data_IF_642722734249
#
_entry.id   IF_642722734249
#
_cell.length_a   1.000
_cell.length_b   1.000
_cell.length_c   1.000
_cell.angle_alpha   90.00
_cell.angle_beta   90.00
_cell.angle_gamma   90.00
#
_symmetry.space_group_name_H-M   'P 1'
#
loop_
_entity.id
_entity.type
_entity.pdbx_description
1 polymer ?
#
# COMPACT_ATOMS: atom_id res chain seq x y z
N UNK A 1 -8.41 -14.88 18.12
CA UNK A 1 -8.59 -13.74 17.37
C UNK A 1 -10.45 -13.59 16.80
N UNK A 2 -10.75 -12.49 16.59
CA UNK A 2 -11.91 -12.22 16.01
C UNK A 2 -11.60 -10.85 15.04
N UNK A 3 -11.53 -11.14 13.76
CA UNK A 3 -11.97 -10.19 12.83
C UNK A 3 -13.35 -9.41 13.04
N UNK A 4 -13.50 -8.20 13.63
CA UNK A 4 -14.74 -7.72 13.71
C UNK A 4 -15.62 -7.72 12.79
N UNK A 5 -14.93 -7.79 11.55
CA UNK A 5 -15.74 -8.04 9.71
C UNK A 5 -14.42 -8.08 8.94
N UNK A 6 -14.65 -8.89 7.74
CA UNK A 6 -13.83 -8.95 6.21
C UNK A 6 -15.51 -8.46 5.39
N UNK A 7 -15.24 -7.56 4.57
CA UNK A 7 -16.14 -6.91 3.94
C UNK A 7 -15.28 -7.10 2.37
N UNK A 8 -15.29 -7.32 1.51
CA UNK A 8 -13.94 -7.66 0.38
C UNK A 8 -15.26 -7.98 -0.96
N UNK A 9 -15.57 -7.03 -1.72
CA UNK A 9 -15.87 -6.84 -2.85
C UNK A 9 -14.73 -6.48 -3.90
N UNK A 10 -13.97 -7.44 -4.46
CA UNK A 10 -13.08 -7.31 -5.42
C UNK A 10 -13.39 -8.18 -6.50
N UNK A 11 -13.08 -8.26 -7.73
CA UNK A 11 -13.04 -8.88 -8.96
C UNK A 11 -11.97 -8.95 -10.08
N UNK A 12 -11.65 -10.19 -10.17
CA UNK A 12 -10.45 -10.13 -11.05
C UNK A 12 -11.08 -11.17 -12.38
N UNK A 13 -11.26 -10.10 -13.54
CA UNK A 13 -11.48 -11.55 -14.64
C UNK A 13 -10.53 -10.45 -15.51
N UNK A 14 -10.06 -11.46 -16.60
CA UNK A 14 -9.64 -11.01 -17.66
C UNK A 14 -8.50 -9.82 -17.92
N UNK A 15 -7.84 -10.09 -16.58
CA UNK A 15 -6.69 -9.20 -16.17
C UNK A 15 -6.98 -7.81 -15.97
N UNK A 16 -8.34 -7.36 -15.47
CA UNK A 16 -8.69 -6.01 -14.74
C UNK A 16 -8.96 -6.73 -13.34
N UNK A 17 -8.43 -5.92 -12.57
CA UNK A 17 -9.19 -5.51 -11.07
C UNK A 17 -9.83 -4.42 -10.60
N UNK A 18 -11.40 -5.21 -10.31
CA UNK A 18 -11.88 -4.04 -9.51
C UNK A 18 -12.40 -4.67 -8.36
N UNK A 19 -12.06 -3.21 -7.49
CA UNK A 19 -11.82 -2.93 -6.38
C UNK A 19 -13.11 -2.33 -5.82
N UNK A 20 -14.37 -2.44 -5.86
CA UNK A 20 -15.87 -1.77 -5.51
C UNK A 20 -15.26 -1.16 -3.96
N UNK A 21 -15.44 -2.44 -2.79
CA UNK A 21 -14.93 -2.35 -1.60
C UNK A 21 -14.25 -3.18 -1.16
N UNK A 22 -13.32 -2.91 -0.94
CA UNK A 22 -12.53 -3.45 -0.34
C UNK A 22 -12.41 -2.96 1.41
N UNK A 23 -12.79 -3.34 2.68
CA UNK A 23 -13.06 -2.94 4.05
C UNK A 23 -12.24 -4.59 4.87
N UNK A 24 -11.77 -4.11 5.40
CA UNK A 24 -11.20 -4.75 6.37
C UNK A 24 -10.76 -4.11 7.77
N UNK A 25 -11.98 -4.48 8.66
CA UNK A 25 -12.05 -4.06 10.26
C UNK A 25 -11.51 -5.21 11.20
N UNK A 26 -10.79 -4.38 12.49
CA UNK A 26 -10.61 -5.05 13.59
C UNK A 26 -9.91 -6.34 13.62
N UNK A 27 -8.77 -6.28 12.24
CA UNK A 27 -7.76 -6.94 12.23
C UNK A 27 -6.62 -6.92 12.74
N UNK A 28 -7.07 -7.14 14.26
CA UNK A 28 -5.95 -6.77 15.42
C UNK A 28 -5.64 -5.00 15.62
N UNK A 29 -6.35 -4.28 15.40
CA UNK A 29 -6.55 -3.21 15.54
C UNK A 29 -6.35 -2.34 14.14
N UNK A 30 -6.05 -2.91 13.02
CA UNK A 30 -5.95 -1.98 11.87
C UNK A 30 -7.43 -2.29 11.14
N UNK A 31 -7.59 -1.16 10.24
CA UNK A 31 -8.58 -0.68 9.61
C UNK A 31 -7.88 -0.99 8.03
N UNK A 32 -8.44 -1.90 6.90
CA UNK A 32 -7.72 -1.16 5.67
C UNK A 32 -8.98 -1.13 4.76
N UNK A 33 -8.83 0.05 4.07
CA UNK A 33 -9.62 0.17 3.17
C UNK A 33 -9.08 0.25 1.51
N UNK A 34 -9.49 -0.34 0.69
CA UNK A 34 -9.18 0.26 -1.06
C UNK A 34 -10.32 -0.24 -1.69
N UNK A 35 -10.55 0.99 -2.95
CA UNK A 35 -11.03 1.10 -3.63
C UNK A 35 -10.18 1.50 -5.17
N UNK A 36 -11.13 1.24 -6.54
CA UNK A 36 -10.69 1.66 -7.61
C UNK A 36 -10.53 0.51 -8.65
N UNK A 37 -9.88 1.25 -9.73
CA UNK A 37 -10.25 -0.12 -10.93
C UNK A 37 -8.78 0.39 -11.91
N UNK A 38 -7.95 -1.11 -11.92
CA UNK A 38 -6.83 -1.40 -13.05
C UNK A 38 -7.16 -2.39 -13.88
N UNK A 39 -7.05 -1.73 -14.86
CA UNK A 39 -7.20 -2.99 -16.53
C UNK A 39 -5.42 -3.36 -16.87
N UNK A 40 -5.38 -4.34 -17.58
CA UNK A 40 -4.33 -4.72 -17.94
C UNK A 40 -3.10 -4.81 -16.87
N UNK A 41 -3.56 -5.09 -15.27
CA UNK A 41 -2.60 -4.90 -14.58
C UNK A 41 -1.55 -5.75 -14.33
N UNK A 42 -1.42 -7.07 -15.34
CA UNK A 42 -0.21 -7.71 -15.95
C UNK A 42 1.18 -7.03 -16.32
N UNK A 43 0.59 -6.61 -17.53
CA UNK A 43 2.02 -5.91 -18.55
C UNK A 43 1.44 -4.25 -18.69
N UNK A 44 0.47 -3.85 -19.19
CA UNK A 44 -0.16 -2.08 -19.43
C UNK A 44 -1.12 -1.98 -18.75
N UNK A 45 -0.81 -1.61 -17.26
CA UNK A 45 -1.71 -1.26 -16.06
C UNK A 45 -2.38 0.48 -16.39
N UNK A 46 -3.88 0.11 -16.61
CA UNK A 46 -4.62 1.58 -16.76
C UNK A 46 -5.42 1.56 -15.53
N UNK A 47 -5.19 2.60 -15.04
CA UNK A 47 -6.63 3.29 -14.11
C UNK A 47 -5.74 3.86 -12.94
N UNK A 48 -7.01 3.47 -11.85
CA UNK A 48 -6.32 4.20 -10.47
C UNK A 48 -6.56 3.39 -9.27
N UNK A 49 -5.95 3.08 -8.54
CA UNK A 49 -6.10 2.66 -7.08
C UNK A 49 -6.45 3.29 -5.86
N UNK A 50 -7.04 3.64 -5.10
CA UNK A 50 -6.34 4.33 -4.20
C UNK A 50 -6.66 3.54 -2.63
N UNK A 51 -5.62 3.11 -1.81
CA UNK A 51 -5.87 2.25 -0.31
C UNK A 51 -5.51 3.44 0.79
N UNK A 52 -6.12 3.30 2.37
CA UNK A 52 -5.85 4.01 2.93
C UNK A 52 -5.71 2.43 4.55
N UNK A 53 -4.74 3.01 5.23
CA UNK A 53 -4.60 1.73 6.07
C UNK A 53 -4.07 2.57 7.54
N UNK A 54 -5.08 2.25 8.52
CA UNK A 54 -5.11 3.13 9.92
C UNK A 54 -4.56 1.52 10.79
N UNK A 55 -3.63 2.03 11.84
CA UNK A 55 -3.58 1.11 12.32
C UNK A 55 -3.80 1.66 14.08
N UNK A 56 -4.04 1.41 15.08
CA UNK A 56 -3.96 2.16 16.54
C UNK A 56 -3.60 1.24 17.16
N UNK A 57 -3.13 -0.25 17.31
CA UNK A 57 -2.46 -0.58 17.94
C UNK A 57 -1.80 -1.36 17.00
N UNK A 58 -0.52 -1.37 16.93
CA UNK A 58 0.70 -1.50 16.28
C UNK A 58 1.37 -2.45 16.57
N UNK A 59 1.01 -3.42 18.10
CA UNK A 59 1.44 -4.55 18.63
C UNK A 59 0.34 -5.46 17.83
N UNK A 60 -1.09 -5.67 17.92
CA UNK A 60 -1.50 -6.37 17.43
C UNK A 60 -1.64 -6.52 15.81
N UNK A 61 -1.65 -5.66 15.06
CA UNK A 61 -0.93 -6.02 13.90
C UNK A 61 0.53 -6.55 13.51
N UNK A 62 1.64 -6.28 14.35
CA UNK A 62 2.68 -6.80 14.54
C UNK A 62 2.49 -8.33 14.54
N UNK A 63 1.83 -8.76 15.82
CA UNK A 63 1.49 -9.76 16.06
C UNK A 63 0.46 -10.52 14.89
N UNK A 64 -0.14 -10.17 14.00
CA UNK A 64 -1.11 -10.62 13.32
C UNK A 64 -0.25 -11.19 11.95
N UNK A 65 0.80 -9.99 11.50
CA UNK A 65 2.00 -10.13 10.71
C UNK A 65 2.84 -11.64 10.92
N UNK A 66 3.58 -11.93 12.06
CA UNK A 66 4.02 -12.35 12.39
C UNK A 66 3.50 -14.08 12.75
N UNK A 67 1.80 -14.04 12.77
CA UNK A 67 1.07 -14.97 12.82
C UNK A 67 0.78 -15.71 11.12
N UNK A 68 0.57 -14.51 10.55
CA UNK A 68 0.28 -15.12 8.91
C UNK A 68 1.49 -15.21 7.94
N UNK A 69 2.83 -14.43 8.38
CA UNK A 69 3.79 -14.55 7.28
C UNK A 69 4.89 -14.63 8.34
N UNK A 70 5.01 -15.81 8.99
CA UNK A 70 5.96 -16.39 10.23
C UNK A 70 7.65 -16.09 9.87
N UNK A 71 7.76 -15.98 8.29
CA UNK A 71 9.13 -15.37 8.23
C UNK A 71 9.83 -14.54 7.57
N UNK A 72 8.43 -13.38 7.52
CA UNK A 72 8.98 -12.19 6.48
C UNK A 72 9.77 -11.03 6.99
N UNK A 73 10.07 -10.68 5.81
CA UNK A 73 10.68 -9.25 6.47
C UNK A 73 10.28 -8.19 6.78
N UNK A 74 8.60 -8.40 6.36
CA UNK A 74 7.40 -7.83 6.93
C UNK A 74 6.76 -8.07 7.91
N UNK A 75 6.98 -9.20 8.80
CA UNK A 75 6.41 -9.46 10.24
C UNK A 75 7.55 -9.04 11.24
N UNK A 76 9.36 -9.08 10.68
CA UNK A 76 10.41 -8.71 11.59
C UNK A 76 10.22 -7.08 11.68
N UNK A 77 9.83 -6.30 10.65
CA UNK A 77 10.11 -4.95 10.70
C UNK A 77 9.17 -4.47 11.25
N UNK A 78 7.54 -5.16 11.60
CA UNK A 78 6.58 -4.68 11.73
C UNK A 78 6.61 -4.90 13.30
N UNK A 79 7.54 -6.07 13.63
CA UNK A 79 7.89 -6.57 15.30
C UNK A 79 8.76 -5.59 15.90
N UNK A 80 9.37 -4.84 14.92
CA UNK A 80 10.44 -3.84 15.49
C UNK A 80 9.72 -2.30 15.83
N UNK A 81 9.05 -2.11 14.63
CA UNK A 81 8.40 -0.49 14.28
C UNK A 81 6.63 -0.46 14.74
N UNK A 82 6.30 -1.75 14.65
CA UNK A 82 5.25 -1.32 15.39
C UNK A 82 4.24 -0.85 16.46
N UNK A 83 4.92 -0.77 17.78
CA UNK A 83 4.97 0.03 19.00
C UNK A 83 5.46 1.14 18.60
N UNK A 84 6.58 1.85 18.23
CA UNK A 84 6.43 3.04 17.82
C UNK A 84 5.92 4.02 16.83
N UNK A 85 5.63 3.50 15.83
CA UNK A 85 4.65 3.57 14.46
C UNK A 85 3.51 3.86 14.57
N UNK A 86 3.00 3.58 15.83
CA UNK A 86 1.20 3.84 16.04
C UNK A 86 1.37 5.22 16.84
N UNK A 87 -0.01 6.13 16.65
CA UNK A 87 -1.11 5.70 15.55
C UNK A 87 -0.38 5.49 13.99
N UNK A 88 -0.93 5.05 13.08
CA UNK A 88 -0.29 4.77 12.00
C UNK A 88 -1.45 4.86 11.33
N UNK A 89 -1.67 5.97 9.64
CA UNK A 89 -2.70 6.17 9.19
C UNK A 89 -1.87 6.76 7.79
N UNK A 90 -1.86 5.84 6.61
CA UNK A 90 -1.15 5.87 5.87
C UNK A 90 -2.25 5.80 4.35
N UNK A 91 -2.15 6.88 3.42
CA UNK A 91 -3.15 6.85 2.08
C UNK A 91 -1.78 6.56 0.82
N UNK A 92 -2.37 5.43 0.37
CA UNK A 92 -1.88 5.39 -1.12
C UNK A 92 -2.46 5.08 -2.33
N UNK A 93 -2.15 6.38 -3.00
CA UNK A 93 -2.82 6.33 -4.52
C UNK A 93 -1.92 6.08 -5.64
N UNK A 94 -2.29 5.78 -6.58
CA UNK A 94 -2.11 5.07 -7.66
C UNK A 94 -2.20 4.73 -8.58
N UNK A 95 -1.63 5.72 -10.05
CA UNK A 95 -2.73 6.06 -11.02
C UNK A 95 -1.28 5.74 -11.95
N UNK A 96 -2.30 4.90 -13.05
CA UNK A 96 -1.37 4.21 -14.12
C UNK A 96 -1.75 4.47 -15.45
N UNK A 97 -1.03 4.67 -16.35
CA UNK A 97 -1.47 5.12 -17.61
C UNK A 97 -0.81 4.25 -18.79
N UNK A 98 -1.41 3.15 -19.32
CA UNK A 98 -1.00 2.45 -20.71
C UNK A 98 -0.52 3.78 -21.41
N UNK A 99 1.09 3.25 -22.06
CA UNK A 99 1.62 3.94 -22.88
C UNK A 99 2.69 2.87 -23.70
N UNK A 100 2.14 3.00 -24.81
CA UNK A 100 2.54 1.39 -26.16
C UNK A 100 2.13 0.74 -25.28
N UNK A 101 3.54 -0.52 -25.24
CA UNK A 101 3.22 -1.93 -24.64
C UNK A 101 3.71 -1.75 -23.11
N UNK A 102 3.90 -0.49 -22.70
CA UNK A 102 3.88 -0.53 -20.91
C UNK A 102 2.63 0.60 -20.37
N UNK A 103 3.49 0.93 -18.77
CA UNK A 103 2.88 2.15 -18.49
C UNK A 103 3.63 2.66 -18.05
N UNK A 104 3.25 4.30 -17.63
CA UNK A 104 3.51 5.55 -16.96
C UNK A 104 2.37 5.10 -15.64
N UNK A 105 3.37 4.69 -14.54
CA UNK A 105 2.35 4.95 -13.14
C UNK A 105 3.37 5.78 -12.36
N UNK A 106 2.09 6.56 -11.24
CA UNK A 106 2.49 7.53 -10.28
C UNK A 106 2.13 6.88 -8.77
N UNK A 107 2.82 6.36 -8.14
CA UNK A 107 2.49 6.41 -6.40
C UNK A 107 2.67 7.47 -5.80
N UNK A 108 1.69 7.53 -4.90
CA UNK A 108 2.07 8.41 -3.54
C UNK A 108 1.51 7.89 -2.52
N UNK A 109 2.54 7.88 -1.37
CA UNK A 109 2.22 7.22 -0.02
C UNK A 109 2.46 8.89 0.89
N UNK A 110 1.60 9.12 1.66
CA UNK A 110 1.40 9.67 2.48
C UNK A 110 0.21 9.49 3.73
N UNK A 111 0.99 10.35 4.75
CA UNK A 111 0.17 9.77 6.39
C UNK A 111 1.34 10.21 7.07
N UNK A 112 1.07 9.13 8.44
CA UNK A 112 1.81 9.48 9.58
C UNK A 112 1.94 8.19 10.40
N UNK A 113 2.79 7.73 11.27
CA UNK A 113 3.36 6.91 12.15
C UNK A 113 3.78 7.03 13.05
N UNK A 114 3.36 7.39 14.77
CA UNK A 114 3.54 7.87 15.39
C UNK A 114 3.07 9.73 15.12
N UNK A 115 4.51 10.08 16.15
CA UNK A 115 4.43 11.54 15.20
C UNK A 115 5.16 11.80 13.95
N UNK A 116 5.51 10.96 13.29
CA UNK A 116 6.58 11.21 12.05
C UNK A 116 5.39 11.06 10.95
N UNK A 117 5.51 12.39 10.48
CA UNK A 117 5.12 12.40 8.52
C UNK A 117 5.73 11.69 7.77
N UNK A 118 5.28 10.96 7.09
CA UNK A 118 5.43 9.79 5.79
C UNK A 118 5.05 10.34 4.53
N UNK A 119 5.76 11.06 3.69
CA UNK A 119 5.32 11.55 2.16
C UNK A 119 6.65 10.52 1.37
N UNK A 120 6.12 9.76 0.37
CA UNK A 120 7.00 9.59 -0.42
C UNK A 120 6.38 9.49 -1.61
N UNK A 121 6.77 9.76 -2.88
CA UNK A 121 6.05 9.84 -3.95
C UNK A 121 7.26 8.23 -4.92
N UNK A 122 6.53 7.78 -5.45
CA UNK A 122 7.57 6.55 -6.47
C UNK A 122 7.05 6.86 -8.54
N UNK A 123 7.36 7.00 -9.19
CA UNK A 123 7.40 6.93 -10.34
C UNK A 123 7.74 5.55 -11.49
N UNK A 124 7.43 4.79 -12.17
CA UNK A 124 7.34 4.16 -12.92
C UNK A 124 7.43 3.99 -14.46
N UNK A 125 8.26 4.12 -14.88
CA UNK A 125 7.73 3.75 -16.78
C UNK A 125 8.41 2.52 -17.03
N UNK A 126 7.47 1.89 -18.07
CA UNK A 126 8.17 0.75 -18.13
C UNK A 126 6.36 -0.52 -18.37
N UNK A 127 7.26 -2.09 -18.38
CA UNK A 127 6.32 -3.26 -18.29
C UNK A 127 6.43 -3.50 -17.35
N UNK A 128 5.12 -3.52 -16.76
CA UNK A 128 5.36 -4.79 -15.04
C UNK A 128 5.79 -5.94 -15.19
N UNK A 129 5.53 -6.94 -15.97
CA UNK A 129 5.93 -7.88 -16.22
C UNK A 129 7.47 -8.10 -16.28
N UNK A 130 8.03 -7.31 -16.82
CA UNK A 130 9.68 -6.58 -16.52
C UNK A 130 10.05 -5.36 -16.33
N UNK A 131 9.68 -5.59 -14.84
CA UNK A 131 9.97 -4.27 -14.47
C UNK A 131 11.32 -4.05 -14.12
N UNK A 132 12.13 -5.23 -13.92
CA UNK A 132 13.58 -4.88 -14.07
C UNK A 132 14.44 -4.27 -15.10
N UNK A 133 13.47 -4.56 -16.08
CA UNK A 133 13.92 -3.71 -17.30
C UNK A 133 13.61 -2.37 -17.71
N UNK A 134 12.82 -1.94 -16.62
CA UNK A 134 12.21 -0.79 -16.65
C UNK A 134 13.10 0.25 -16.62
N UNK A 135 12.31 1.40 -17.65
CA UNK A 135 13.68 2.62 -17.82
C UNK A 135 13.65 3.62 -16.71
N UNK A 136 13.21 3.95 -15.77
CA UNK A 136 13.13 4.76 -14.15
C UNK A 136 12.45 3.51 -13.30
N UNK A 137 12.89 3.91 -12.24
CA UNK A 137 12.57 4.37 -10.77
C UNK A 137 12.63 5.19 -10.40
N UNK A 138 11.66 6.58 -10.44
CA UNK A 138 12.55 7.65 -9.59
C UNK A 138 11.48 7.70 -8.46
N UNK A 139 12.63 7.82 -6.97
CA UNK A 139 11.82 8.60 -5.63
C UNK A 139 12.30 10.04 -6.05
N UNK A 140 11.69 11.30 -6.32
CA UNK A 140 11.81 12.69 -5.73
C UNK A 140 12.12 13.08 -4.57
N UNK A 141 13.12 12.63 -4.30
CA UNK A 141 13.33 13.79 -2.70
C UNK A 141 12.79 13.67 -1.94
N UNK A 142 13.63 12.68 -0.48
CA UNK A 142 13.02 12.79 0.63
C UNK A 142 14.06 14.03 1.20
N UNK A 143 12.70 15.06 1.72
CA UNK A 143 13.10 16.18 2.49
C UNK A 143 12.29 15.57 3.92
N UNK A 144 12.91 14.94 5.04
CA UNK A 144 12.51 14.83 6.45
C UNK A 144 12.25 16.48 6.93
N UNK A 145 11.27 17.10 7.31
CA UNK A 145 11.35 17.96 7.70
C UNK A 145 11.01 17.27 9.43
N UNK A 146 12.37 17.41 10.19
CA UNK A 146 12.07 17.15 11.88
C UNK A 146 10.58 18.35 12.08
N UNK A 147 9.98 17.82 12.83
CA UNK A 147 9.00 18.97 13.78
C UNK A 147 9.81 19.57 14.72
N UNK A 148 10.00 21.12 15.00
CA UNK A 148 10.58 21.89 16.27
C UNK A 148 9.89 21.01 17.17
N UNK A 149 11.14 20.45 18.55
CA UNK A 149 10.40 20.22 19.86
C UNK A 149 9.90 21.89 20.64
#
# INVERSE_FOLDING_TARGET
MTAGGVDVDARLEGGTLGLDRFRVRDLAGAAITASGRIVDVARAPDGRIEASVSVEDGKAAAQLAADLLPESRTAALAAVAGPVATPLRLRVELDARAKGEGTVAAAVLSGTAGATQIETRMAFEGRVDRWRDAASISMPGWRGRTAPG
#
